data_IF_274430034570
#
_entry.id   IF_274430034570
#
_cell.length_a   1.000
_cell.length_b   1.000
_cell.length_c   1.000
_cell.angle_alpha   90.00
_cell.angle_beta   90.00
_cell.angle_gamma   90.00
#
_symmetry.space_group_name_H-M   'P 1'
#
loop_
_entity.id
_entity.type
_entity.pdbx_description
1 polymer ?
#
# COMPACT_ATOMS: atom_id res chain seq x y z
N UNK A 1 50.34 -11.03 22.79
CA UNK A 1 49.53 -10.20 21.94
C UNK A 1 48.00 -10.20 21.62
N UNK A 2 47.12 -9.94 22.10
CA UNK A 2 45.97 -10.23 21.98
C UNK A 2 45.25 -8.59 21.81
N UNK A 3 45.13 -9.03 20.75
CA UNK A 3 43.85 -7.52 19.82
C UNK A 3 43.47 -7.96 18.36
N UNK A 4 42.22 -8.59 18.05
CA UNK A 4 41.75 -8.08 16.75
C UNK A 4 40.07 -8.81 16.89
N UNK A 5 39.74 -9.57 17.78
CA UNK A 5 38.61 -10.24 17.45
C UNK A 5 37.17 -9.84 18.26
N UNK A 6 37.46 -8.60 19.13
CA UNK A 6 36.14 -8.36 19.73
C UNK A 6 35.56 -7.22 19.02
N UNK A 7 36.15 -6.37 17.96
CA UNK A 7 35.56 -5.22 17.58
C UNK A 7 34.50 -5.47 16.19
N UNK A 8 35.00 -6.72 15.32
CA UNK A 8 34.66 -6.79 13.84
C UNK A 8 32.68 -7.80 14.34
N UNK A 9 32.91 -8.23 15.92
CA UNK A 9 31.67 -8.85 16.14
C UNK A 9 30.79 -7.99 16.99
N UNK A 10 31.53 -6.77 17.51
CA UNK A 10 30.29 -5.81 17.34
C UNK A 10 29.74 -4.37 16.32
N UNK A 11 30.39 -4.64 14.86
CA UNK A 11 30.29 -4.14 13.83
C UNK A 11 29.40 -5.03 13.27
N UNK A 12 28.87 -6.49 13.12
CA UNK A 12 28.01 -7.46 12.25
C UNK A 12 26.97 -7.07 13.32
N UNK A 13 26.53 -7.26 14.48
CA UNK A 13 25.39 -6.69 15.32
C UNK A 13 24.95 -5.73 15.20
N UNK A 14 25.83 -4.73 15.06
CA UNK A 14 24.88 -3.20 14.89
C UNK A 14 24.58 -3.14 13.07
N UNK A 15 25.03 -3.73 12.29
CA UNK A 15 24.27 -3.99 10.64
C UNK A 15 22.92 -5.06 10.54
N UNK A 16 23.22 -5.92 11.54
CA UNK A 16 22.07 -6.93 11.63
C UNK A 16 20.80 -6.55 12.06
N UNK A 17 21.13 -5.09 13.24
CA UNK A 17 19.96 -4.75 13.79
C UNK A 17 19.28 -3.82 12.82
N UNK A 18 20.03 -3.05 12.39
CA UNK A 18 19.54 -2.11 11.09
C UNK A 18 18.72 -2.42 9.67
N UNK A 19 19.12 -3.84 9.40
CA UNK A 19 18.67 -4.44 8.33
C UNK A 19 17.21 -5.12 8.82
N UNK A 20 17.09 -5.79 9.57
CA UNK A 20 15.60 -6.48 10.19
C UNK A 20 14.83 -4.38 10.53
N UNK A 21 15.49 -3.58 10.91
CA UNK A 21 14.33 -2.12 11.25
C UNK A 21 14.12 -1.32 10.22
N UNK A 22 15.02 -1.85 8.87
CA UNK A 22 14.63 -1.54 7.72
C UNK A 22 13.36 -2.13 6.82
N UNK A 23 13.52 -3.79 6.94
CA UNK A 23 12.66 -4.46 6.30
C UNK A 23 11.34 -3.89 6.96
N UNK A 24 10.95 -3.75 8.32
CA UNK A 24 9.78 -3.56 8.81
C UNK A 24 9.34 -1.74 8.75
N UNK A 25 9.76 -1.28 7.66
CA UNK A 25 9.26 -0.46 6.87
C UNK A 25 8.28 -1.07 5.58
N UNK A 26 7.17 -0.62 5.84
CA UNK A 26 5.90 -0.78 5.09
C UNK A 26 5.74 -2.64 5.16
N UNK A 27 4.59 -3.00 5.71
CA UNK A 27 3.98 -4.01 5.50
C UNK A 27 3.22 -4.13 4.52
N UNK A 28 2.91 -4.11 3.32
CA UNK A 28 1.86 -4.40 2.27
C UNK A 28 0.74 -4.83 2.93
N UNK A 29 0.26 -3.91 3.26
CA UNK A 29 -1.36 -4.83 3.65
C UNK A 29 -2.18 -4.86 2.10
N UNK A 30 -1.96 -6.00 1.99
CA UNK A 30 -2.75 -6.30 0.30
C UNK A 30 -4.36 -5.76 0.38
N UNK A 31 -4.74 -5.98 1.62
CA UNK A 31 -6.42 -5.94 1.66
C UNK A 31 -6.65 -6.25 3.38
N UNK A 32 -7.67 -4.94 3.55
CA UNK A 32 -8.06 -4.84 4.92
C UNK A 32 -9.52 -4.48 4.76
N UNK A 33 -10.27 -5.39 6.22
CA UNK A 33 -11.49 -4.49 6.03
C UNK A 33 -12.26 -3.59 6.64
N UNK A 34 -12.48 -2.57 6.44
CA UNK A 34 -12.94 -1.53 7.16
C UNK A 34 -14.14 -1.21 7.07
N UNK A 35 -15.20 -1.12 8.72
CA UNK A 35 -16.30 -1.39 9.21
C UNK A 35 -16.15 0.34 8.09
N UNK A 36 -16.09 1.70 8.93
CA UNK A 36 -16.13 3.12 8.43
C UNK A 36 -14.97 3.44 8.47
N UNK A 37 -14.57 4.19 7.17
CA UNK A 37 -13.72 4.98 6.68
C UNK A 37 -14.04 6.38 6.59
N UNK A 38 -13.13 7.29 7.63
CA UNK A 38 -13.15 8.77 7.50
C UNK A 38 -11.49 9.23 7.65
N UNK A 39 -11.59 9.84 6.57
CA UNK A 39 -10.00 10.26 6.65
C UNK A 39 -9.99 11.61 5.75
N UNK A 40 -9.13 12.66 5.85
CA UNK A 40 -9.38 13.92 5.27
C UNK A 40 -8.86 14.38 3.90
N UNK A 41 -7.78 12.69 3.34
CA UNK A 41 -8.02 13.11 2.52
C UNK A 41 -7.79 11.31 1.76
N UNK A 42 -8.31 10.76 0.57
CA UNK A 42 -8.07 9.99 0.38
C UNK A 42 -6.95 9.42 -0.99
N UNK A 43 -6.27 9.77 -1.30
CA UNK A 43 -5.59 9.03 -2.90
C UNK A 43 -5.23 7.93 -3.46
N UNK A 44 -6.35 7.50 -4.57
CA UNK A 44 -6.15 6.39 -5.11
C UNK A 44 -5.79 6.19 -6.80
N UNK A 45 -4.74 5.79 -6.69
CA UNK A 45 -3.90 5.11 -7.85
C UNK A 45 -2.80 6.33 -7.83
N UNK A 46 -1.68 6.56 -8.41
CA UNK A 46 -0.75 7.45 -8.74
C UNK A 46 -0.81 7.69 -9.90
N UNK A 47 -0.42 9.07 -10.47
CA UNK A 47 0.17 9.68 -11.88
C UNK A 47 0.93 8.16 -12.90
N UNK A 48 1.87 7.40 -12.57
CA UNK A 48 2.41 6.61 -13.20
C UNK A 48 1.36 5.21 -13.48
N UNK A 49 0.30 5.12 -12.52
CA UNK A 49 -0.89 3.87 -12.82
C UNK A 49 -2.30 4.22 -11.93
N UNK A 50 -2.83 5.40 -13.03
CA UNK A 50 -3.82 5.37 -12.35
C UNK A 50 -4.81 4.57 -12.20
N UNK A 51 -5.97 4.91 -10.92
CA UNK A 51 -6.40 3.31 -11.23
C UNK A 51 -7.72 3.89 -10.51
N UNK A 52 -9.11 2.41 -10.05
CA UNK A 52 -10.66 3.37 -9.60
C UNK A 52 -10.67 2.47 -8.42
N UNK A 53 -12.41 2.99 -8.28
CA UNK A 53 -12.83 2.05 -7.38
C UNK A 53 -13.83 1.55 -7.84
N UNK A 54 -14.15 0.22 -7.24
CA UNK A 54 -15.39 -0.26 -7.57
C UNK A 54 -16.40 -0.39 -6.49
N UNK A 55 -17.82 0.17 -6.97
CA UNK A 55 -18.80 0.20 -5.88
C UNK A 55 -20.03 -0.38 -6.62
N UNK A 56 -20.72 -1.18 -5.46
CA UNK A 56 -21.49 -2.08 -5.89
C UNK A 56 -22.82 -1.11 -6.13
N UNK A 57 -23.48 -1.61 -6.75
CA UNK A 57 -25.49 -0.80 -6.93
C UNK A 57 -26.15 -1.67 -5.51
N UNK A 58 -26.67 -1.04 -4.67
CA UNK A 58 -27.63 -1.30 -3.66
C UNK A 58 -28.55 -2.20 -4.13
N UNK A 59 -28.90 -1.41 -5.35
CA UNK A 59 -30.79 -2.34 -6.02
C UNK A 59 -30.17 -3.68 -6.13
N UNK A 60 -29.02 -3.88 -7.11
CA UNK A 60 -29.09 -5.24 -7.52
C UNK A 60 -27.82 -6.06 -7.61
N UNK A 61 -26.71 -5.25 -6.57
CA UNK A 61 -25.56 -5.81 -5.97
C UNK A 61 -24.58 -5.89 -6.98
N UNK A 62 -24.69 -5.14 -8.80
CA UNK A 62 -24.07 -5.58 -9.74
C UNK A 62 -22.35 -4.17 -9.20
N UNK A 63 -21.52 -5.00 -9.90
CA UNK A 63 -20.35 -3.81 -9.66
C UNK A 63 -20.25 -2.77 -10.70
N UNK A 64 -19.60 -1.62 -10.59
CA UNK A 64 -19.55 -0.57 -11.17
C UNK A 64 -17.78 0.24 -11.03
N UNK A 65 -17.05 0.07 -11.37
CA UNK A 65 -15.84 1.13 -11.76
C UNK A 65 -16.33 2.10 -11.82
N UNK A 66 -15.15 2.64 -11.14
CA UNK A 66 -15.66 4.18 -11.01
C UNK A 66 -14.35 4.98 -11.32
N UNK A 67 -13.75 5.44 -12.76
CA UNK A 67 -12.79 6.13 -12.26
C UNK A 67 -12.22 8.06 -12.99
N UNK A 68 -11.89 8.38 -12.94
CA UNK A 68 -11.40 10.08 -14.36
C UNK A 68 -10.48 9.66 -15.21
N UNK A 69 -11.56 9.80 -16.32
CA UNK A 69 -10.78 10.08 -17.68
C UNK A 69 -11.32 11.27 -18.22
N UNK A 70 -10.36 12.18 -18.65
CA UNK A 70 -10.13 13.63 -19.36
C UNK A 70 -10.80 14.40 -18.28
N UNK A 71 -10.73 14.41 -17.12
CA UNK A 71 -11.05 15.35 -15.82
C UNK A 71 -12.52 14.96 -15.64
N UNK A 72 -12.98 14.08 -16.24
CA UNK A 72 -14.60 13.39 -15.91
C UNK A 72 -14.55 11.91 -15.14
N UNK A 73 -15.40 12.13 -14.25
CA UNK A 73 -15.68 10.85 -13.55
C UNK A 73 -16.90 9.71 -14.53
N UNK A 74 -15.88 8.67 -14.42
CA UNK A 74 -16.97 7.91 -15.26
C UNK A 74 -16.62 6.48 -14.92
N UNK A 75 -18.29 6.27 -15.05
CA UNK A 75 -18.77 4.87 -14.06
C UNK A 75 -18.95 4.06 -15.71
N UNK A 76 -18.02 2.77 -15.13
CA UNK A 76 -18.10 1.43 -16.11
C UNK A 76 -19.32 0.16 -15.73
N UNK A 77 -19.95 -0.75 -16.30
CA UNK A 77 -20.09 -1.77 -15.33
C UNK A 77 -19.48 -2.83 -14.95
N UNK A 78 -19.30 -3.50 -14.55
CA UNK A 78 -18.15 -4.25 -14.22
C UNK A 78 -17.01 -3.82 -12.84
N UNK A 79 -16.33 -4.47 -12.27
CA UNK A 79 -15.30 -4.36 -11.47
C UNK A 79 -14.08 -3.52 -12.02
N UNK A 80 -12.99 -2.89 -10.96
CA UNK A 80 -11.96 -2.13 -11.83
C UNK A 80 -10.90 -3.12 -12.32
N UNK A 81 -10.45 -3.23 -13.13
CA UNK A 81 -9.08 -4.30 -13.47
C UNK A 81 -7.69 -2.90 -13.40
#
# INVERSE_FOLDING_TARGET
MAAKEGTFDRLISTVSAVFENLSAKVAEITSALVENLKVKFLTIGESSAPTGITIYDRANGEPYCVTVNEGTVVTAAGVCE
#
